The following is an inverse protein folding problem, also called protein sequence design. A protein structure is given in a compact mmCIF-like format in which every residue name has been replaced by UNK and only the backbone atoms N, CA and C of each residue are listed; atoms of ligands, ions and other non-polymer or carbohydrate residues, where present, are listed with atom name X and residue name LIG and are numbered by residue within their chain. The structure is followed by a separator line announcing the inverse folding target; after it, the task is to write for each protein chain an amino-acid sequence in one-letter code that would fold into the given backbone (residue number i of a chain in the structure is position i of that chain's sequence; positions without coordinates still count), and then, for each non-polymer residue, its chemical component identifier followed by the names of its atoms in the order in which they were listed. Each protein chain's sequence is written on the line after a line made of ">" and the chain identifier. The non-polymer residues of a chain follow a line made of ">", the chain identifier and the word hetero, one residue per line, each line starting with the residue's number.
data_IF_778978658450
#
_entry.id   IF_778978658450
#
_cell.length_a   1.000
_cell.length_b   1.000
_cell.length_c   1.000
_cell.angle_alpha   90.00
_cell.angle_beta   90.00
_cell.angle_gamma   90.00
#
_symmetry.space_group_name_H-M   'P 1'
#
loop_
_entity.id
_entity.type
_entity.pdbx_description
1 polymer ?
#
# COMPACT_ATOMS: atom_id res chain seq x y z
N UNK A 1 20.21 -0.04 13.98
CA UNK A 1 19.94 -1.28 15.35
C UNK A 1 19.09 -0.55 16.45
N UNK A 2 18.27 0.74 16.21
CA UNK A 2 18.04 1.94 16.90
C UNK A 2 16.23 1.24 17.30
N UNK A 3 16.00 0.73 15.64
CA UNK A 3 14.29 0.89 15.69
C UNK A 3 13.83 -0.81 16.40
N UNK A 4 14.68 -1.82 17.07
CA UNK A 4 14.79 -3.27 17.17
C UNK A 4 14.19 -3.10 18.91
N UNK A 5 14.63 -2.30 19.69
CA UNK A 5 14.24 -1.47 20.89
C UNK A 5 12.90 -1.18 20.27
N UNK A 6 12.23 -0.13 19.74
CA UNK A 6 11.20 0.44 19.38
C UNK A 6 9.98 -1.03 19.12
N UNK A 7 10.71 -1.73 18.26
CA UNK A 7 9.66 -3.39 18.20
C UNK A 7 9.51 -3.93 19.18
N UNK A 8 10.72 -4.45 19.71
CA UNK A 8 10.21 -4.96 21.21
C UNK A 8 9.26 -3.92 21.89
N UNK A 9 9.68 -2.71 22.24
CA UNK A 9 8.59 -2.07 23.12
C UNK A 9 7.10 -2.10 23.03
N UNK A 10 7.25 -2.21 21.54
CA UNK A 10 5.28 -2.17 20.71
C UNK A 10 4.96 -3.65 20.86
N UNK A 11 5.63 -4.63 20.91
CA UNK A 11 5.19 -5.99 21.26
C UNK A 11 5.17 -6.16 22.79
N UNK A 12 5.72 -5.95 23.68
CA UNK A 12 5.91 -6.37 25.01
C UNK A 12 4.64 -5.71 25.47
N UNK A 13 4.33 -4.09 24.95
CA UNK A 13 3.10 -3.54 25.32
C UNK A 13 1.63 -3.99 24.34
N UNK A 14 1.48 -5.43 23.95
CA UNK A 14 0.69 -5.59 22.94
C UNK A 14 -0.23 -4.50 21.95
N UNK A 15 0.50 -3.53 21.58
CA UNK A 15 0.56 -2.31 20.44
C UNK A 15 1.03 -2.88 19.35
N UNK A 16 2.16 -3.36 18.65
CA UNK A 16 2.02 -3.55 17.61
C UNK A 16 1.45 -4.33 16.45
N UNK A 17 1.00 -3.38 15.60
CA UNK A 17 0.24 -3.59 14.02
C UNK A 17 0.78 -4.84 13.19
N UNK A 18 -0.10 -5.70 12.38
CA UNK A 18 -0.08 -6.20 11.16
C UNK A 18 0.83 -5.78 10.52
N UNK A 19 1.06 -4.26 10.25
CA UNK A 19 1.20 -3.88 9.15
C UNK A 19 2.74 -2.90 9.46
N UNK A 20 3.80 -3.27 8.82
CA UNK A 20 5.59 -2.92 9.24
C UNK A 20 6.21 -2.03 8.08
N UNK A 21 6.75 -1.29 8.43
CA UNK A 21 7.72 -0.75 7.70
C UNK A 21 9.37 -0.65 7.94
N UNK A 22 10.00 -1.57 6.99
CA UNK A 22 11.45 -1.29 7.40
C UNK A 22 11.43 -2.35 8.17
N UNK A 23 10.79 -3.83 8.41
CA UNK A 23 10.40 -4.24 10.30
C UNK A 23 10.19 -3.61 11.45
N UNK A 24 9.77 -2.36 11.55
CA UNK A 24 9.39 -1.70 12.33
C UNK A 24 7.44 -1.96 12.26
N UNK A 25 7.40 -2.78 12.96
CA UNK A 25 5.51 -2.52 13.07
C UNK A 25 4.77 -1.11 13.61
N UNK A 26 3.84 -0.62 13.06
CA UNK A 26 3.08 0.61 13.46
C UNK A 26 2.39 -0.23 14.61
N UNK A 27 1.82 1.64 14.94
CA UNK A 27 1.14 1.46 16.11
C UNK A 27 -0.40 1.12 16.15
N UNK A 28 -0.53 -0.08 16.79
CA UNK A 28 -2.30 -1.04 16.23
C UNK A 28 -3.54 0.30 16.23
N UNK A 29 -3.77 -0.07 14.99
CA UNK A 29 -4.75 0.47 15.14
C UNK A 29 -4.70 1.85 14.31
N UNK A 30 -3.20 2.43 14.25
CA UNK A 30 -3.09 3.43 14.05
C UNK A 30 -3.24 4.07 12.61
N UNK A 31 -2.77 2.79 11.50
CA UNK A 31 -3.62 2.32 10.17
C UNK A 31 -4.59 3.15 9.77
N UNK A 32 -5.45 2.94 10.76
CA UNK A 32 -6.88 3.98 10.61
C UNK A 32 -6.81 5.34 10.38
N UNK A 33 -5.86 6.01 10.67
CA UNK A 33 -5.52 7.32 11.33
C UNK A 33 -4.81 8.34 9.76
N UNK A 34 -4.92 7.63 9.52
CA UNK A 34 -3.61 7.94 7.51
C UNK A 34 -2.59 8.02 8.20
N UNK A 35 -1.78 8.09 6.80
CA UNK A 35 -0.23 7.81 6.81
C UNK A 35 -0.07 8.49 6.11
N UNK A 36 1.07 10.04 6.43
CA UNK A 36 1.85 11.01 5.39
C UNK A 36 3.61 10.15 5.63
N UNK A 37 3.49 9.78 4.19
CA UNK A 37 5.19 9.71 3.61
C UNK A 37 5.05 10.86 2.96
N UNK A 38 6.84 11.53 3.27
CA UNK A 38 7.10 12.71 2.93
C UNK A 38 8.40 12.18 2.73
N UNK A 39 9.21 13.39 2.03
CA UNK A 39 10.86 13.09 1.79
C UNK A 39 10.84 13.65 -0.10
N UNK A 40 11.92 13.72 -0.43
CA UNK A 40 12.54 14.40 -1.53
C UNK A 40 12.58 13.15 -2.64
N UNK A 41 12.75 13.56 -4.02
CA UNK A 41 12.71 12.81 -5.15
C UNK A 41 14.19 11.54 -4.83
N UNK A 42 13.89 10.59 -4.57
CA UNK A 42 14.44 9.53 -4.50
C UNK A 42 15.25 8.49 -2.90
N UNK A 43 13.96 9.40 -2.08
CA UNK A 43 14.40 9.16 -0.76
C UNK A 43 13.53 7.68 -0.16
N UNK A 44 13.14 7.03 -0.96
CA UNK A 44 12.37 5.86 -1.10
C UNK A 44 10.65 5.53 -0.91
N UNK A 45 9.94 6.75 -1.31
CA UNK A 45 8.33 6.79 -0.59
C UNK A 45 8.13 5.61 -1.73
N UNK A 46 8.11 5.43 -2.94
CA UNK A 46 7.97 4.35 -3.42
C UNK A 46 8.16 2.63 -3.26
N UNK A 47 9.33 2.49 -2.39
CA UNK A 47 9.70 1.79 -1.69
C UNK A 47 9.06 1.33 -0.84
N UNK A 48 8.63 2.14 -0.25
CA UNK A 48 7.44 2.41 1.33
C UNK A 48 6.07 1.84 0.74
N UNK A 49 6.07 2.42 -0.55
CA UNK A 49 4.22 1.48 -0.91
C UNK A 49 4.25 0.05 -1.33
N UNK A 50 5.88 0.10 -1.73
CA UNK A 50 6.03 -1.78 -2.21
C UNK A 50 6.29 -2.27 -1.25
N UNK A 51 6.50 -2.07 -0.32
CA UNK A 51 6.65 -2.42 1.08
C UNK A 51 5.13 -3.03 1.53
N UNK A 52 4.18 -2.19 1.75
CA UNK A 52 2.78 -1.84 2.10
C UNK A 52 1.55 -2.72 0.84
N UNK A 53 1.73 -2.42 0.03
CA UNK A 53 0.80 -3.80 -1.26
C UNK A 53 1.00 -4.73 -0.38
N UNK A 54 1.91 -5.71 -0.71
CA UNK A 54 2.10 -6.95 -0.28
C UNK A 54 2.07 -6.86 0.94
N UNK A 55 1.75 -6.28 2.49
CA UNK A 55 1.20 -6.55 3.40
C UNK A 55 -0.74 -6.31 3.75
N UNK A 56 -0.73 -5.35 2.73
CA UNK A 56 -2.63 -5.03 2.66
C UNK A 56 -3.30 -6.59 1.76
N UNK A 57 -2.50 -7.03 0.86
CA UNK A 57 -3.38 -7.85 0.06
C UNK A 57 -2.53 -9.15 1.15
N UNK A 58 -1.55 -9.48 2.02
CA UNK A 58 -1.45 -10.68 2.83
C UNK A 58 -2.35 -10.81 4.23
N UNK A 59 -2.93 -9.68 4.55
CA UNK A 59 -3.99 -9.58 5.49
C UNK A 59 -5.63 -9.43 4.40
N UNK A 60 -5.54 -9.34 3.48
CA UNK A 60 -7.10 -9.51 2.99
C UNK A 60 -7.84 -8.64 3.05
N UNK A 61 -6.90 -7.03 3.23
CA UNK A 61 -7.75 -5.80 3.00
C UNK A 61 -7.76 -5.16 1.87
N UNK A 62 -8.17 -4.25 1.59
CA UNK A 62 -8.58 -3.69 0.41
C UNK A 62 -8.06 -2.56 0.08
N UNK A 63 -7.60 -1.96 -1.22
CA UNK A 63 -6.75 -0.76 -1.78
C UNK A 63 -7.10 -0.01 -2.72
N UNK A 64 -7.62 1.39 -2.93
CA UNK A 64 -7.34 1.33 -3.54
C UNK A 64 -6.00 2.68 -4.14
N UNK A 65 -5.58 2.19 -5.46
CA UNK A 65 -3.94 2.78 -5.77
C UNK A 65 -4.54 3.87 -6.88
N UNK A 66 -4.15 5.24 -6.60
CA UNK A 66 -3.90 6.29 -7.58
C UNK A 66 -2.93 5.90 -8.39
N UNK A 67 -2.44 5.21 -9.74
CA UNK A 67 -1.62 5.02 -10.02
C UNK A 67 -0.87 5.86 -11.39
N UNK A 68 -0.56 7.05 -11.48
CA UNK A 68 -0.55 7.72 -12.43
C UNK A 68 0.59 7.03 -13.72
N UNK A 69 1.67 6.66 -12.96
CA UNK A 69 2.86 5.37 -14.12
C UNK A 69 2.50 4.19 -14.67
N UNK A 70 1.72 4.02 -13.57
CA UNK A 70 1.47 2.34 -14.32
C UNK A 70 2.08 1.55 -13.41
N UNK A 71 3.42 2.30 -12.82
CA UNK A 71 4.19 0.96 -11.79
C UNK A 71 3.63 0.59 -11.06
N UNK A 72 2.29 0.29 -10.42
CA UNK A 72 1.85 -0.45 -9.16
C UNK A 72 0.77 -1.49 -10.28
N UNK A 73 0.55 -1.05 -10.93
CA UNK A 73 -0.37 -1.88 -12.20
C UNK A 73 0.05 -2.21 -12.35
N UNK A 74 1.39 -2.43 -13.32
CA UNK A 74 2.23 -3.07 -13.54
C UNK A 74 3.18 -4.68 -12.46
N UNK A 75 3.37 -4.27 -11.48
CA UNK A 75 3.84 -4.95 -10.35
C UNK A 75 2.92 -5.89 -10.02
N UNK A 76 1.76 -5.04 -9.19
CA UNK A 76 0.73 -5.71 -8.25
C UNK A 76 -0.77 -6.07 -9.03
N UNK A 77 -1.76 -5.64 -9.95
CA UNK A 77 -2.40 -5.87 -10.31
C UNK A 77 -2.87 -7.40 -10.83
N UNK A 78 -3.87 -8.09 -10.48
CA UNK A 78 -3.71 -9.45 -10.98
C UNK A 78 -5.38 -9.70 -11.55
N UNK A 79 -5.67 -9.88 -12.87
CA UNK A 79 -6.65 -9.35 -13.93
C UNK A 79 -8.00 -10.38 -13.24
N UNK A 80 -7.44 -11.87 -12.25
CA UNK A 80 -8.28 -12.52 -11.49
C UNK A 80 -9.37 -11.80 -10.41
N UNK A 81 -9.18 -11.01 -10.13
CA UNK A 81 -9.35 -10.58 -8.68
C UNK A 81 -9.25 -9.27 -8.92
N UNK A 82 -8.32 -8.16 -9.38
CA UNK A 82 -8.06 -6.33 -9.00
C UNK A 82 -9.44 -6.10 -10.19
N UNK A 83 -9.66 -4.90 -9.84
CA UNK A 83 -10.36 -4.10 -11.27
C UNK A 83 -9.45 -2.97 -11.49
N UNK A 84 -9.29 -2.84 -12.56
CA UNK A 84 -8.59 -1.43 -13.36
C UNK A 84 -10.05 -0.37 -13.82
N UNK A 85 -9.48 1.15 -13.15
CA UNK A 85 -10.45 1.74 -13.73
C UNK A 85 -9.18 2.81 -14.62
N UNK A 86 -9.65 2.56 -15.43
CA UNK A 86 -8.96 2.87 -16.94
C UNK A 86 -9.53 3.70 -18.06
N UNK A 87 -9.97 5.04 -18.25
CA UNK A 87 -11.15 5.08 -19.44
C UNK A 87 -10.15 4.86 -21.21
N UNK A 88 -8.75 4.25 -20.93
CA UNK A 88 -8.15 4.22 -22.37
C UNK A 88 -7.99 2.67 -22.54
N UNK A 89 -8.24 1.99 -21.47
CA UNK A 89 -8.06 0.40 -21.28
C UNK A 89 -9.87 -0.62 -21.07
N UNK A 90 -9.49 -1.59 -21.47
CA UNK A 90 -11.16 -2.22 -20.81
C UNK A 90 -10.85 -2.55 -19.62
N UNK A 91 -12.14 -2.11 -19.00
CA UNK A 91 -12.32 -2.15 -17.14
C UNK A 91 -12.48 -3.78 -17.65
N UNK A 92 -11.18 -4.37 -16.30
CA UNK A 92 -11.68 -5.72 -16.05
C UNK A 92 -11.75 -6.05 -14.85
N UNK A 93 -13.13 -6.69 -15.27
CA UNK A 93 -14.00 -6.53 -13.41
C UNK A 93 -14.41 -8.61 -13.14
N UNK A 94 -13.31 -9.21 -12.73
CA UNK A 94 -13.45 -10.32 -12.18
C UNK A 94 -13.55 -10.16 -10.81
N UNK A 95 -15.08 -11.06 -10.36
CA UNK A 95 -15.35 -10.40 -8.91
C UNK A 95 -14.39 -11.47 -8.16
N UNK A 96 -13.98 -11.05 -7.23
CA UNK A 96 -13.10 -11.34 -6.55
C UNK A 96 -12.43 -10.14 -5.31
N UNK A 97 -12.19 -10.22 -4.16
CA UNK A 97 -12.20 -9.53 -2.90
C UNK A 97 -11.11 -8.44 -3.43
N UNK A 98 -10.48 -7.84 -4.19
CA UNK A 98 -9.25 -7.37 -5.41
C UNK A 98 -9.03 -5.94 -4.92
N UNK A 99 -7.75 -5.59 -5.12
CA UNK A 99 -7.27 -4.15 -5.10
C UNK A 99 -8.17 -3.24 -6.33
N UNK A 100 -8.60 -1.89 -5.88
CA UNK A 100 -9.01 -1.23 -6.91
C UNK A 100 -7.96 -0.45 -7.76
N UNK A 101 -7.37 -0.57 -8.81
CA UNK A 101 -6.39 0.90 -9.17
C UNK A 101 -6.99 1.94 -10.05
N UNK A 102 -6.87 2.69 -9.55
CA UNK A 102 -7.30 3.82 -10.54
C UNK A 102 -6.03 4.65 -11.51
N UNK A 103 -6.31 3.89 -12.66
CA UNK A 103 -5.03 4.78 -13.93
C UNK A 103 -5.42 6.40 -14.17
N UNK A 104 -5.24 6.99 -12.86
CA UNK A 104 -6.50 8.48 -13.79
C UNK A 104 -5.57 9.31 -14.37
N UNK A 105 -6.31 9.98 -15.90
CA UNK A 105 -5.77 10.80 -16.64
C UNK A 105 -5.74 11.86 -15.96
N UNK A 106 -4.40 12.40 -16.31
CA UNK A 106 -3.68 13.42 -15.15
C UNK A 106 -4.80 14.98 -15.71
N UNK A 107 -5.51 15.32 -14.27
CA UNK A 107 -5.10 17.31 -14.48
C UNK A 107 -4.34 17.25 -13.60
N UNK A 108 -3.04 18.32 -13.63
CA UNK A 108 -2.17 18.74 -12.76
C UNK A 108 -3.36 19.97 -11.91
N UNK A 109 -3.88 19.86 -10.75
CA UNK A 109 -3.83 20.69 -9.48
C UNK A 109 -2.63 20.48 -8.62
#
# INVERSE_FOLDING_TARGET
>A
MEYKYLSKMLKSAKKASKICFGGLPLVKNSERLHILITGTTGTGKTNMLNELLPQIRLHKDRAIIVDTTGAFTDRFFDPKCDKLLNPLKKIVSSGCLGMIVLKQLIFMI
#
